data_IF_244926251933
#
_entry.id   IF_244926251933
#
_cell.length_a   1.000
_cell.length_b   1.000
_cell.length_c   1.000
_cell.angle_alpha   90.00
_cell.angle_beta   90.00
_cell.angle_gamma   90.00
#
_symmetry.space_group_name_H-M   'P 1'
#
loop_
_entity.id
_entity.type
_entity.pdbx_description
1 polymer ?
#
# COMPACT_ATOMS: atom_id res chain seq x y z
N UNK A 1 0.71 10.11 6.48
CA UNK A 1 -0.82 10.43 6.66
C UNK A 1 -1.46 11.89 6.75
N UNK A 2 -2.22 12.13 5.71
CA UNK A 2 -2.90 13.39 6.11
C UNK A 2 -3.12 14.12 7.34
N UNK A 3 -3.94 13.00 8.03
CA UNK A 3 -4.41 13.62 9.91
C UNK A 3 -3.18 13.35 10.66
N UNK A 4 -1.94 12.41 10.50
CA UNK A 4 -0.87 11.98 11.42
C UNK A 4 -1.56 11.05 12.26
N UNK A 5 -0.84 10.80 12.86
CA UNK A 5 -1.14 9.23 14.05
C UNK A 5 -0.28 9.60 15.36
N UNK A 6 -0.50 8.65 16.48
CA UNK A 6 -0.35 9.03 17.61
C UNK A 6 1.23 9.44 17.72
N UNK A 7 1.38 10.93 18.35
CA UNK A 7 2.72 11.34 18.41
C UNK A 7 3.09 11.63 17.05
N UNK A 8 2.98 11.95 15.98
CA UNK A 8 3.08 12.22 14.37
C UNK A 8 2.49 13.00 13.75
N UNK A 9 2.96 14.76 13.93
CA UNK A 9 1.83 15.32 12.75
C UNK A 9 1.48 15.56 11.47
N UNK A 10 0.54 15.41 11.38
CA UNK A 10 -0.16 15.33 9.95
C UNK A 10 0.83 15.98 9.08
N UNK A 11 0.99 15.48 7.72
CA UNK A 11 1.19 16.09 6.52
C UNK A 11 0.03 17.27 6.27
N UNK A 12 -0.92 17.15 6.69
CA UNK A 12 -2.52 17.81 5.92
C UNK A 12 -2.36 17.51 4.23
N UNK A 13 -2.82 18.56 3.65
CA UNK A 13 -2.87 19.28 2.28
C UNK A 13 -1.58 18.15 1.53
N UNK A 14 -0.72 18.82 2.04
CA UNK A 14 0.74 18.57 1.56
C UNK A 14 0.90 17.16 1.61
N UNK A 15 0.64 16.07 2.30
CA UNK A 15 0.19 15.01 2.08
C UNK A 15 0.55 14.73 0.57
N UNK A 16 -0.08 15.00 -0.83
CA UNK A 16 0.73 14.91 -2.20
C UNK A 16 1.69 14.79 -2.26
N UNK A 17 2.88 16.05 -1.58
CA UNK A 17 3.84 16.28 -1.73
C UNK A 17 4.58 14.54 -1.06
N UNK A 18 4.24 14.44 0.04
CA UNK A 18 4.65 13.32 0.65
C UNK A 18 4.39 11.84 -0.47
N UNK A 19 3.50 11.93 -0.99
CA UNK A 19 3.37 10.77 -2.29
C UNK A 19 4.50 10.90 -3.58
N UNK A 20 4.58 12.46 -3.75
CA UNK A 20 5.42 12.42 -4.45
C UNK A 20 6.80 12.30 -4.22
N UNK A 21 7.59 12.50 -3.42
CA UNK A 21 8.85 12.31 -2.84
C UNK A 21 9.07 10.66 -2.34
N UNK A 22 7.32 9.90 -2.26
CA UNK A 22 8.11 8.72 -2.04
C UNK A 22 7.70 7.53 -3.50
N UNK A 23 6.78 8.00 -4.46
CA UNK A 23 6.64 8.18 -5.71
C UNK A 23 7.68 8.12 -6.54
N UNK A 24 9.17 9.20 -6.40
CA UNK A 24 9.98 9.74 -6.91
C UNK A 24 11.25 8.40 -6.58
N UNK A 25 11.23 8.00 -5.19
CA UNK A 25 12.02 7.10 -4.60
C UNK A 25 11.94 5.61 -4.92
N UNK A 26 10.50 5.74 -5.39
CA UNK A 26 10.27 4.34 -5.91
C UNK A 26 10.05 3.69 -7.42
N UNK A 27 10.50 4.89 -8.06
CA UNK A 27 10.54 5.19 -9.29
C UNK A 27 11.89 4.37 -9.74
N UNK A 28 12.78 5.36 -8.42
CA UNK A 28 14.43 4.90 -8.56
C UNK A 28 14.49 3.34 -8.56
N UNK A 29 13.94 2.51 -7.54
CA UNK A 29 14.27 1.52 -7.25
C UNK A 29 13.25 0.83 -8.25
N UNK A 30 12.29 1.00 -8.71
CA UNK A 30 11.46 0.51 -9.82
C UNK A 30 11.93 0.62 -11.33
N UNK A 31 12.74 1.48 -12.05
CA UNK A 31 13.65 1.30 -12.63
C UNK A 31 14.57 0.51 -13.23
N UNK A 32 15.27 0.33 -11.42
CA UNK A 32 16.60 -0.56 -11.48
C UNK A 32 16.29 -2.06 -11.28
N UNK A 33 14.98 -2.32 -10.92
CA UNK A 33 13.79 -3.54 -11.13
C UNK A 33 13.64 -4.44 -12.50
N UNK A 34 13.20 -2.90 -13.64
CA UNK A 34 13.32 -3.13 -15.10
C UNK A 34 13.94 -3.47 -15.49
N UNK A 35 15.27 -3.11 -15.25
CA UNK A 35 16.41 -3.21 -16.39
C UNK A 35 17.05 -4.67 -15.18
N UNK A 36 17.14 -4.92 -13.93
CA UNK A 36 17.24 -6.54 -13.55
C UNK A 36 16.25 -7.76 -14.27
N UNK A 37 15.58 -7.36 -14.29
CA UNK A 37 13.83 -8.42 -15.15
C UNK A 37 14.59 -8.56 -16.67
N UNK A 38 14.85 -7.67 -17.04
CA UNK A 38 15.25 -7.25 -18.66
C UNK A 38 16.33 -8.34 -18.78
N UNK A 39 17.59 -8.42 -18.07
CA UNK A 39 18.73 -8.83 -17.87
C UNK A 39 18.69 -10.38 -17.64
N UNK A 40 17.80 -10.59 -16.47
CA UNK A 40 17.30 -12.31 -16.37
C UNK A 40 16.40 -12.60 -15.98
N UNK A 41 15.91 -13.47 -17.27
CA UNK A 41 14.84 -13.96 -17.08
C UNK A 41 14.27 -15.41 -16.34
N UNK A 42 14.96 -14.93 -14.90
CA UNK A 42 14.31 -16.28 -14.23
C UNK A 42 13.84 -15.45 -13.26
N UNK A 43 12.06 -16.30 -12.35
CA UNK A 43 11.21 -16.28 -11.54
C UNK A 43 12.55 -15.32 -10.07
N UNK A 44 12.33 -14.39 -9.94
CA UNK A 44 13.34 -14.08 -8.75
C UNK A 44 12.97 -12.42 -8.93
N UNK A 45 12.98 -11.86 -7.29
CA UNK A 45 12.67 -11.11 -6.85
C UNK A 45 14.46 -10.45 -6.62
N UNK A 46 14.45 -9.17 -5.72
CA UNK A 46 15.85 -8.86 -5.30
C UNK A 46 16.90 -9.51 -4.62
N UNK A 47 17.12 -10.80 -3.86
CA UNK A 47 16.90 -12.06 -2.99
C UNK A 47 18.11 -12.34 -5.02
N UNK A 48 17.54 -12.64 -5.68
CA UNK A 48 18.14 -13.51 -7.34
C UNK A 48 18.99 -12.34 -7.68
N UNK A 49 18.91 -11.28 -8.31
CA UNK A 49 19.12 -9.88 -8.12
C UNK A 49 20.84 -9.73 -7.75
N UNK A 50 20.54 -9.88 -6.55
CA UNK A 50 21.62 -9.11 -5.31
C UNK A 50 22.75 -10.64 -5.41
N UNK A 51 22.04 -11.64 -5.42
CA UNK A 51 22.77 -12.87 -5.57
C UNK A 51 24.26 -12.81 -6.60
N UNK A 52 23.24 -12.55 -7.69
CA UNK A 52 23.86 -12.55 -8.81
C UNK A 52 25.07 -11.08 -9.16
N UNK A 53 24.44 -10.08 -8.77
CA UNK A 53 25.48 -8.96 -9.18
C UNK A 53 26.28 -8.83 -7.93
N UNK A 54 26.62 -9.13 -6.94
CA UNK A 54 26.87 -8.83 -5.35
C UNK A 54 27.68 -10.17 -4.77
N UNK A 55 26.98 -11.21 -5.30
CA UNK A 55 27.35 -13.01 -4.78
C UNK A 55 26.84 -13.02 -3.26
N UNK A 56 26.92 -14.05 -2.73
CA UNK A 56 26.12 -15.23 -1.80
C UNK A 56 25.52 -14.24 0.04
N UNK A 57 26.84 -13.61 -0.09
CA UNK A 57 27.01 -13.28 1.62
C UNK A 57 26.01 -12.19 1.27
N UNK A 58 25.82 -11.26 0.46
CA UNK A 58 25.29 -9.88 -0.07
C UNK A 58 23.24 -10.47 -0.16
N UNK A 59 23.02 -11.17 -1.11
CA UNK A 59 21.88 -11.94 -1.49
C UNK A 59 21.30 -12.87 -0.06
N UNK A 60 22.00 -13.09 1.03
CA UNK A 60 21.87 -13.97 2.05
C UNK A 60 20.96 -12.62 2.56
N UNK A 61 21.67 -11.84 3.15
CA UNK A 61 21.21 -10.74 3.85
C UNK A 61 20.02 -9.79 3.64
N UNK A 62 19.86 -9.79 2.10
CA UNK A 62 18.67 -9.67 1.16
C UNK A 62 17.76 -10.83 1.25
N UNK A 63 18.13 -11.59 1.43
CA UNK A 63 16.80 -13.10 1.17
C UNK A 63 16.04 -12.63 2.87
N UNK A 64 16.81 -12.52 3.88
CA UNK A 64 16.58 -12.12 5.26
C UNK A 64 15.51 -10.99 5.43
N UNK A 65 15.67 -10.03 5.16
CA UNK A 65 15.65 -8.78 4.79
C UNK A 65 14.03 -9.25 4.22
N UNK A 66 14.20 -9.42 2.80
CA UNK A 66 12.44 -9.27 2.26
C UNK A 66 11.65 -10.67 2.95
N UNK A 67 12.47 -11.64 3.67
CA UNK A 67 11.11 -12.50 4.57
C UNK A 67 10.74 -11.55 5.76
N UNK A 68 11.68 -11.22 6.56
CA UNK A 68 11.52 -9.92 7.22
C UNK A 68 10.13 -9.24 6.57
N UNK A 69 10.45 -9.30 6.13
CA UNK A 69 9.60 -7.33 5.21
C UNK A 69 8.56 -7.83 4.33
N UNK A 70 8.27 -9.37 4.09
CA UNK A 70 6.55 -9.68 3.56
C UNK A 70 5.86 -10.27 4.58
N UNK A 71 6.52 -10.46 6.12
CA UNK A 71 5.90 -11.28 7.02
C UNK A 71 5.37 -10.02 7.76
N UNK A 72 5.95 -8.89 7.59
CA UNK A 72 5.54 -7.11 7.91
C UNK A 72 4.24 -7.03 7.44
N UNK A 73 4.80 -6.81 6.08
CA UNK A 73 3.60 -6.25 4.86
C UNK A 73 2.24 -7.00 5.23
N UNK A 74 2.44 -8.79 5.54
CA UNK A 74 0.93 -9.46 5.47
C UNK A 74 0.73 -8.87 6.75
N UNK A 75 1.11 -8.87 7.60
CA UNK A 75 0.42 -8.42 9.28
C UNK A 75 -0.78 -7.41 8.89
N UNK A 76 0.60 -5.99 8.60
CA UNK A 76 0.13 -4.60 7.99
C UNK A 76 -1.23 -4.71 7.30
N UNK A 77 -1.51 -5.41 6.60
CA UNK A 77 -2.58 -5.33 5.56
C UNK A 77 -3.54 -6.29 6.14
N UNK A 78 -3.44 -7.14 6.96
CA UNK A 78 -4.32 -7.49 7.74
C UNK A 78 -5.37 -6.89 8.87
N UNK A 79 -4.71 -6.01 9.68
CA UNK A 79 -4.66 -5.12 10.33
C UNK A 79 -5.72 -3.89 9.23
N UNK A 80 -5.02 -3.75 8.13
CA UNK A 80 -6.19 -2.93 7.60
C UNK A 80 -7.47 -3.74 7.00
N UNK A 81 -7.74 -4.65 6.96
CA UNK A 81 -8.70 -5.12 6.46
C UNK A 81 -9.80 -5.54 7.59
N UNK A 82 -9.20 -5.77 8.80
CA UNK A 82 -9.77 -5.91 9.93
C UNK A 82 -10.37 -4.35 10.32
N UNK A 83 -10.10 -3.26 10.49
CA UNK A 83 -10.26 -1.91 10.31
C UNK A 83 -11.91 -1.83 9.08
N UNK A 84 -11.29 -1.94 8.08
CA UNK A 84 -12.61 -2.29 6.97
C UNK A 84 -13.70 -2.58 7.46
N UNK A 85 -13.33 -4.12 7.89
CA UNK A 85 -14.76 -4.79 8.29
C UNK A 85 -15.35 -4.45 9.39
N UNK A 86 -14.33 -3.72 10.70
CA UNK A 86 -15.19 -2.70 11.97
C UNK A 86 -16.33 -1.98 11.31
N UNK A 87 -15.50 -1.07 10.42
CA UNK A 87 -16.15 0.40 9.80
C UNK A 87 -17.82 -0.42 9.15
N UNK A 88 -17.65 -1.43 8.49
CA UNK A 88 -18.77 -1.97 7.60
C UNK A 88 -19.74 -2.64 8.51
N UNK A 89 -19.58 -3.12 9.90
CA UNK A 89 -20.33 -4.02 11.03
C UNK A 89 -20.89 -3.17 11.41
N UNK A 90 -19.87 -1.70 11.91
CA UNK A 90 -20.94 -0.49 12.54
C UNK A 90 -21.85 0.05 11.75
N UNK A 91 -21.67 0.24 10.08
CA UNK A 91 -22.68 0.61 9.47
C UNK A 91 -23.62 -0.13 9.44
N UNK A 92 -23.80 -1.14 9.57
CA UNK A 92 -24.81 -2.06 9.24
C UNK A 92 -25.55 -2.43 10.99
N UNK A 93 -25.00 -1.34 12.07
CA UNK A 93 -25.55 -1.31 13.52
C UNK A 93 -24.69 -2.47 14.35
N UNK A 94 -23.69 -3.30 14.05
CA UNK A 94 -23.05 -4.00 14.97
C UNK A 94 -21.64 -3.84 15.20
N UNK A 95 -21.43 -3.24 16.57
CA UNK A 95 -20.60 -2.88 16.80
C UNK A 95 -19.69 -3.76 17.54
N UNK A 96 -18.21 -4.00 17.05
CA UNK A 96 -17.77 -4.98 17.51
C UNK A 96 -16.75 -4.50 19.16
N UNK A 97 -16.60 -5.85 19.91
CA UNK A 97 -15.76 -5.01 21.15
C UNK A 97 -14.68 -5.12 20.70
N UNK A 98 -14.38 -3.72 21.71
CA UNK A 98 -12.69 -2.98 21.53
C UNK A 98 -11.51 -4.63 21.91
N UNK A 99 -11.76 -5.33 22.61
CA UNK A 99 -11.31 -6.18 23.18
C UNK A 99 -10.38 -6.97 21.68
N UNK A 100 -11.56 -7.20 20.79
CA UNK A 100 -11.36 -8.45 19.51
C UNK A 100 -10.64 -7.63 18.52
N UNK A 101 -10.97 -6.33 18.41
CA UNK A 101 -10.65 -5.33 17.21
C UNK A 101 -9.04 -4.51 17.33
N UNK A 102 -8.90 -4.24 18.73
CA UNK A 102 -7.17 -3.48 18.52
C UNK A 102 -6.51 -4.43 19.38
N UNK A 103 -5.35 -3.86 19.72
CA UNK A 103 -4.21 -4.29 20.23
C UNK A 103 -4.06 -3.81 21.40
N UNK A 104 -3.21 -4.08 22.20
CA UNK A 104 -2.81 -3.63 23.77
C UNK A 104 -2.16 -2.65 23.74
N UNK A 105 -0.93 -1.91 22.59
CA UNK A 105 -0.35 -1.05 22.23
C UNK A 105 -1.33 0.40 22.20
N UNK A 106 -2.33 0.11 21.13
CA UNK A 106 -3.49 0.96 20.89
C UNK A 106 -3.90 1.97 22.59
N UNK A 107 -3.95 1.32 23.32
CA UNK A 107 -4.09 2.37 24.30
C UNK A 107 -5.79 1.99 24.34
N UNK A 108 -6.81 1.35 24.02
CA UNK A 108 -7.77 1.32 24.06
C UNK A 108 -8.69 0.13 24.26
N UNK A 109 -7.92 -0.29 25.47
CA UNK A 109 -7.88 -1.95 25.97
C UNK A 109 -8.27 -2.63 25.00
N UNK A 110 -8.00 -2.61 23.68
CA UNK A 110 -7.46 -3.76 23.02
C UNK A 110 -6.72 -4.94 23.61
N UNK A 111 -6.70 -6.46 22.99
CA UNK A 111 -6.08 -7.55 23.62
C UNK A 111 -5.02 -7.91 22.36
N UNK A 112 -6.16 -8.01 21.73
CA UNK A 112 -5.66 -9.11 19.91
C UNK A 112 -6.62 -8.60 19.21
N UNK A 113 -6.27 -8.55 18.32
CA UNK A 113 -7.06 -8.26 16.74
C UNK A 113 -7.29 -9.67 16.20
N UNK A 114 -8.62 -9.96 16.93
CA UNK A 114 -9.30 -11.01 16.25
C UNK A 114 -9.68 -11.64 14.54
N UNK A 115 -10.47 -10.45 13.71
CA UNK A 115 -10.32 -9.89 12.72
C UNK A 115 -9.11 -10.65 11.60
N UNK A 116 -7.94 -9.61 11.90
CA UNK A 116 -7.00 -9.35 11.77
C UNK A 116 -6.45 -11.26 11.50
N UNK A 117 -6.16 -11.47 12.76
CA UNK A 117 -5.51 -13.57 12.65
C UNK A 117 -6.58 -14.00 11.61
N UNK A 118 -8.02 -14.14 11.92
CA UNK A 118 -8.49 -14.68 11.07
C UNK A 118 -8.31 -14.62 9.81
N UNK A 119 -8.37 -13.20 9.42
CA UNK A 119 -7.72 -13.26 7.74
C UNK A 119 -6.92 -13.85 7.44
N UNK A 120 -5.80 -13.73 7.95
CA UNK A 120 -4.34 -14.32 7.89
C UNK A 120 -4.41 -15.57 7.86
N UNK A 121 -5.43 -16.44 8.58
CA UNK A 121 -5.14 -17.77 8.54
C UNK A 121 -6.32 -18.45 7.85
N UNK A 122 -7.56 -17.77 7.05
CA UNK A 122 -7.96 -18.14 5.58
C UNK A 122 -7.32 -17.87 4.89
N UNK A 123 -6.21 -16.79 4.35
CA UNK A 123 -5.70 -16.60 3.68
C UNK A 123 -4.60 -17.67 3.27
N UNK A 124 -4.51 -18.03 4.35
CA UNK A 124 -3.08 -19.05 4.59
C UNK A 124 -3.75 -20.49 4.38
N UNK A 125 -5.11 -20.70 5.01
CA UNK A 125 -5.80 -22.06 4.60
C UNK A 125 -6.41 -22.10 3.44
N UNK A 126 -6.56 -21.02 2.31
CA UNK A 126 -6.83 -20.79 0.63
C UNK A 126 -5.81 -21.27 -0.13
N UNK A 127 -4.28 -20.61 0.35
CA UNK A 127 -3.43 -21.15 -0.20
C UNK A 127 -2.75 -22.29 -0.06
N UNK A 128 -2.98 -23.08 1.16
CA UNK A 128 -2.65 -24.09 1.60
C UNK A 128 -3.23 -25.36 0.71
N UNK A 129 -4.57 -25.36 -0.17
CA UNK A 129 -5.33 -25.81 -1.15
C UNK A 129 -4.55 -25.83 -2.78
N UNK A 130 -3.64 -24.73 -2.87
CA UNK A 130 -3.46 -24.24 -4.11
C UNK A 130 -4.12 -23.32 -5.01
N UNK A 131 -3.12 -22.54 -5.89
CA UNK A 131 -3.87 -21.48 -6.29
C UNK A 131 -4.18 -21.27 -8.05
N UNK A 132 -4.07 -22.42 -8.20
CA UNK A 132 -4.38 -23.03 -9.86
C UNK A 132 -4.99 -22.15 -10.77
N UNK A 133 -6.35 -21.12 -10.22
CA UNK A 133 -7.31 -20.76 -11.14
C UNK A 133 -7.52 -18.97 -10.57
N UNK A 134 -5.93 -18.59 -10.34
CA UNK A 134 -5.94 -17.31 -9.35
C UNK A 134 -5.99 -15.83 -10.53
N UNK A 135 -5.34 -16.30 -11.75
CA UNK A 135 -5.07 -15.43 -12.63
C UNK A 135 -5.98 -14.70 -13.04
N UNK A 136 -7.31 -15.04 -13.22
CA UNK A 136 -8.54 -13.79 -13.72
C UNK A 136 -9.31 -13.61 -12.72
N UNK A 137 -9.13 -14.46 -11.27
CA UNK A 137 -9.83 -13.68 -9.96
C UNK A 137 -9.13 -12.27 -9.68
N UNK A 138 -7.52 -12.13 -10.00
CA UNK A 138 -7.02 -11.14 -9.64
C UNK A 138 -6.89 -10.16 -10.19
N UNK A 139 -7.27 -10.12 -11.78
CA UNK A 139 -7.67 -9.14 -12.82
C UNK A 139 -9.05 -8.30 -12.60
N UNK A 140 -9.51 -9.57 -12.17
CA UNK A 140 -11.29 -8.90 -12.19
C UNK A 140 -11.32 -7.88 -10.62
N UNK A 141 -10.44 -8.48 -9.57
CA UNK A 141 -9.87 -7.93 -7.97
C UNK A 141 -9.66 -6.39 -8.11
N UNK A 142 -8.34 -6.38 -8.89
CA UNK A 142 -7.44 -4.90 -9.25
C UNK A 142 -8.18 -4.22 -10.22
N UNK A 143 -9.51 -4.66 -11.52
CA UNK A 143 -9.99 -3.26 -12.38
C UNK A 143 -11.18 -2.99 -11.36
N UNK A 144 -11.70 -3.68 -10.27
CA UNK A 144 -12.79 -3.46 -9.01
C UNK A 144 -11.94 -2.21 -8.17
N UNK A 145 -10.73 -2.83 -7.61
CA UNK A 145 -10.28 -1.26 -7.38
C UNK A 145 -10.02 0.11 -7.71
N UNK A 146 -9.55 -0.37 -8.66
CA UNK A 146 -9.59 0.65 -10.12
C UNK A 146 -10.43 1.64 -10.31
N UNK A 147 -11.75 0.80 -10.36
CA UNK A 147 -12.89 1.22 -10.44
C UNK A 147 -13.45 1.88 -9.31
N UNK A 148 -13.01 1.28 -8.35
CA UNK A 148 -13.79 1.91 -7.07
C UNK A 148 -13.04 3.55 -6.77
N UNK A 149 -11.35 3.48 -7.12
CA UNK A 149 -10.85 4.49 -6.93
C UNK A 149 -11.57 5.65 -7.57
N UNK A 150 -11.56 5.50 -8.99
CA UNK A 150 -11.83 6.54 -10.04
C UNK A 150 -13.33 7.43 -9.78
N UNK A 151 -14.20 6.33 -9.12
CA UNK A 151 -15.17 6.33 -8.76
C UNK A 151 -15.83 7.50 -7.46
N UNK A 152 -14.10 7.08 -6.54
CA UNK A 152 -14.48 8.25 -5.53
C UNK A 152 -13.49 9.37 -5.60
N UNK A 153 -12.76 9.30 -6.83
CA UNK A 153 -12.46 10.68 -7.42
C UNK A 153 -13.30 11.20 -8.64
N UNK A 154 -14.03 10.79 -9.32
CA UNK A 154 -15.06 11.21 -9.90
C UNK A 154 -16.05 11.87 -9.29
N UNK A 155 -16.87 11.15 -8.51
CA UNK A 155 -17.88 11.65 -7.13
C UNK A 155 -17.26 13.36 -6.53
N UNK A 156 -15.97 12.55 -6.02
CA UNK A 156 -15.81 14.08 -4.62
C UNK A 156 -15.00 14.70 -5.27
N UNK A 157 -14.38 14.89 -6.43
CA UNK A 157 -14.29 16.33 -7.51
C UNK A 157 -15.58 17.75 -6.98
N UNK A 158 -16.93 17.54 -7.05
CA UNK A 158 -17.44 17.64 -6.70
C UNK A 158 -17.54 18.54 -5.99
N UNK A 159 -17.30 17.74 -4.47
CA UNK A 159 -17.49 18.23 -2.86
C UNK A 159 -16.28 18.65 -2.65
N UNK A 160 -15.55 19.23 -3.33
CA UNK A 160 -14.12 19.83 -3.10
C UNK A 160 -14.19 21.21 -2.38
N UNK A 161 -13.75 21.67 -1.48
CA UNK A 161 -13.98 23.11 -0.69
C UNK A 161 -12.55 23.03 -0.64
N UNK A 162 -12.08 24.44 -1.52
CA UNK A 162 -10.85 25.22 -1.40
C UNK A 162 -10.27 25.28 -0.33
N UNK A 163 -10.92 26.16 1.07
CA UNK A 163 -10.66 26.60 2.22
C UNK A 163 -10.27 25.13 3.09
N UNK A 164 -10.03 24.17 2.51
CA UNK A 164 -9.71 22.51 2.72
C UNK A 164 -7.87 22.60 2.92
N UNK A 165 -7.72 23.18 1.49
CA UNK A 165 -6.40 23.39 1.64
C UNK A 165 -5.55 24.03 2.53
N UNK A 166 -6.33 24.84 3.19
CA UNK A 166 -5.67 25.73 3.73
C UNK A 166 -5.64 26.26 5.53
N UNK A 167 -4.39 26.02 6.02
CA UNK A 167 -3.11 26.08 5.39
C UNK A 167 -2.34 24.85 4.78
N UNK A 168 -2.12 24.85 4.00
CA UNK A 168 -1.85 23.62 2.95
C UNK A 168 -0.50 22.33 3.65
N UNK A 169 0.32 23.05 4.31
CA UNK A 169 1.37 22.37 4.87
C UNK A 169 1.36 23.22 6.10
N UNK A 170 0.80 22.81 7.34
CA UNK A 170 0.27 22.82 8.63
C UNK A 170 1.96 22.78 9.40
N UNK A 171 1.74 21.44 9.35
CA UNK A 171 2.85 21.39 10.40
C UNK A 171 4.14 21.07 9.90
N UNK A 172 4.72 22.11 8.47
CA UNK A 172 5.49 22.52 8.07
C UNK A 172 6.44 21.03 7.16
N UNK A 173 7.01 21.08 6.43
CA UNK A 173 7.98 20.12 5.31
C UNK A 173 8.48 19.17 6.88
N UNK A 174 9.02 19.19 7.61
CA UNK A 174 9.14 17.76 8.35
C UNK A 174 8.51 16.70 8.18
N UNK A 175 7.22 17.15 8.78
CA UNK A 175 5.87 16.30 8.53
C UNK A 175 5.71 15.55 7.16
N UNK A 176 6.23 16.47 6.44
CA UNK A 176 6.50 16.00 5.14
C UNK A 176 6.70 14.85 4.52
N UNK A 177 8.04 15.02 4.83
CA UNK A 177 8.73 13.98 4.80
C UNK A 177 8.23 12.81 5.72
N UNK A 178 8.20 13.18 7.29
CA UNK A 178 7.80 12.04 7.74
C UNK A 178 6.70 11.13 7.23
N UNK A 179 5.50 12.05 6.88
CA UNK A 179 4.39 11.28 5.75
C UNK A 179 4.98 10.42 4.81
N UNK A 180 6.26 10.72 4.08
CA UNK A 180 6.43 10.27 2.88
C UNK A 180 6.60 9.29 3.29
N UNK A 181 7.52 8.52 4.24
CA UNK A 181 7.84 6.94 4.62
C UNK A 181 7.10 6.32 4.93
N UNK A 182 5.94 7.13 5.44
CA UNK A 182 4.59 6.17 6.02
C UNK A 182 3.50 5.80 4.75
N UNK A 183 3.88 6.69 3.40
CA UNK A 183 2.83 6.08 2.21
C UNK A 183 3.92 5.20 1.37
N UNK A 184 5.38 5.41 1.51
CA UNK A 184 6.10 4.88 0.80
C UNK A 184 5.44 3.09 0.65
N UNK A 185 4.86 2.32 1.89
CA UNK A 185 3.96 1.61 1.85
C UNK A 185 2.96 1.21 0.75
N UNK A 186 2.41 2.28 0.18
CA UNK A 186 1.49 2.22 -0.62
C UNK A 186 2.15 1.88 -2.37
N UNK A 187 3.31 2.73 -2.32
CA UNK A 187 4.03 2.65 -3.37
C UNK A 187 5.02 1.29 -3.63
N UNK A 188 4.93 0.18 -2.22
CA UNK A 188 5.23 -1.27 -2.19
C UNK A 188 4.80 -2.35 -3.39
N UNK A 189 5.53 -3.17 -4.16
CA UNK A 189 5.25 -4.29 -4.98
C UNK A 189 5.79 -4.06 -6.21
N UNK A 190 6.26 -3.25 -6.85
CA UNK A 190 6.97 -3.50 -8.21
C UNK A 190 7.78 -4.93 -8.15
N UNK A 191 8.38 -5.40 -7.38
CA UNK A 191 9.30 -6.71 -6.90
C UNK A 191 8.29 -7.66 -7.09
N UNK A 192 7.21 -7.61 -6.30
CA UNK A 192 6.05 -9.05 -6.91
C UNK A 192 6.04 -9.05 -8.09
N UNK A 193 5.62 -8.13 -9.45
CA UNK A 193 6.01 -8.23 -10.65
C UNK A 193 6.93 -9.13 -11.03
N UNK A 194 8.17 -8.94 -10.83
CA UNK A 194 8.68 -9.63 -11.08
C UNK A 194 9.17 -11.27 -10.93
N UNK A 195 8.36 -11.63 -9.74
CA UNK A 195 7.96 -12.90 -9.34
C UNK A 195 7.18 -13.50 -10.82
N UNK A 196 6.35 -12.82 -11.37
CA UNK A 196 5.43 -13.44 -12.02
C UNK A 196 6.34 -13.05 -13.64
N UNK A 197 7.67 -12.97 -14.00
CA UNK A 197 7.81 -12.64 -15.30
C UNK A 197 8.26 -14.26 -16.14
N UNK A 198 7.89 -14.99 -15.23
CA UNK A 198 8.33 -17.05 -16.05
C UNK A 198 6.65 -17.24 -16.53
N UNK A 199 5.81 -16.63 -16.33
CA UNK A 199 4.52 -16.46 -16.88
C UNK A 199 4.18 -15.69 -17.68
N UNK A 200 4.67 -14.14 -17.89
CA UNK A 200 4.67 -13.04 -18.73
C UNK A 200 5.17 -13.57 -20.27
N UNK A 201 4.29 -14.25 -21.11
CA UNK A 201 4.78 -14.11 -23.18
C UNK A 201 6.05 -13.18 -23.15
N UNK A 202 7.08 -13.02 -23.21
CA UNK A 202 7.96 -12.44 -23.61
C UNK A 202 8.04 -11.55 -22.17
N UNK A 203 8.56 -11.82 -21.39
CA UNK A 203 8.68 -11.55 -20.05
C UNK A 203 10.27 -10.47 -20.00
N UNK A 204 11.27 -10.72 -21.30
CA UNK A 204 12.09 -9.89 -20.88
C UNK A 204 11.79 -8.47 -21.82
N UNK A 205 11.05 -8.33 -22.82
CA UNK A 205 10.13 -6.96 -22.85
C UNK A 205 8.71 -6.10 -22.63
N UNK A 206 8.41 -7.30 -21.91
CA UNK A 206 6.70 -6.57 -21.03
C UNK A 206 7.21 -6.50 -19.89
N UNK A 207 7.78 -6.93 -19.11
CA UNK A 207 8.09 -6.82 -17.61
C UNK A 207 8.60 -5.60 -17.27
N UNK A 208 9.65 -4.62 -17.90
CA UNK A 208 10.00 -3.73 -17.81
C UNK A 208 8.85 -2.39 -17.85
N UNK A 209 7.98 -2.42 -18.88
CA UNK A 209 7.10 -1.78 -19.42
C UNK A 209 5.86 -1.46 -18.26
N UNK A 210 5.44 -3.05 -17.68
CA UNK A 210 4.84 -2.90 -17.03
C UNK A 210 4.79 -2.64 -16.03
N UNK A 211 5.70 -2.97 -14.88
CA UNK A 211 6.55 -2.33 -13.65
C UNK A 211 6.69 -0.81 -14.06
N UNK A 212 7.07 -0.01 -14.54
CA UNK A 212 6.90 1.25 -14.91
C UNK A 212 5.25 2.20 -15.16
N UNK A 213 4.87 1.13 -16.16
CA UNK A 213 3.37 1.77 -16.39
C UNK A 213 2.47 1.54 -15.29
N UNK A 214 2.65 0.77 -14.55
CA UNK A 214 1.71 0.11 -13.20
C UNK A 214 1.80 1.04 -11.86
N UNK A 215 3.35 1.52 -11.80
CA UNK A 215 3.86 2.73 -11.56
C UNK A 215 3.43 3.89 -11.05
N UNK A 216 3.33 4.55 -12.21
CA UNK A 216 2.91 5.98 -12.95
C UNK A 216 1.32 5.95 -13.09
N UNK A 217 0.63 4.80 -13.25
CA UNK A 217 -0.78 4.56 -12.99
C UNK A 217 -0.97 5.13 -11.32
N UNK A 218 -0.69 4.04 -10.49
CA UNK A 218 -0.94 4.29 -9.19
C UNK A 218 -0.32 5.46 -8.74
N UNK A 219 0.59 5.92 -9.13
CA UNK A 219 0.85 7.11 -8.59
C UNK A 219 -0.13 8.58 -9.07
N UNK A 220 -0.38 8.62 -10.32
CA UNK A 220 -1.65 9.42 -10.78
C UNK A 220 -2.71 9.09 -9.88
N UNK A 221 -3.07 8.17 -9.54
CA UNK A 221 -4.34 7.18 -8.77
C UNK A 221 -4.33 7.51 -7.22
N UNK A 222 -3.26 7.91 -6.65
CA UNK A 222 -3.03 8.44 -5.20
C UNK A 222 -2.75 9.69 -5.05
N UNK A 223 -2.33 10.78 -5.76
CA UNK A 223 -2.19 11.74 -6.28
C UNK A 223 -3.41 12.33 -6.46
N UNK A 224 -4.30 11.65 -7.09
CA UNK A 224 -5.87 12.48 -7.16
C UNK A 224 -6.95 11.99 -6.55
N UNK A 225 -6.56 11.16 -5.87
CA UNK A 225 -7.48 10.52 -4.47
C UNK A 225 -7.04 11.33 -3.27
N UNK A 226 -5.68 11.32 -3.38
CA UNK A 226 -5.59 12.77 -1.61
C UNK A 226 -5.73 14.09 -2.49
N UNK A 227 -5.78 14.56 -3.08
CA UNK A 227 -6.38 16.15 -3.28
C UNK A 227 -7.94 15.76 -3.12
N UNK A 228 -8.61 14.94 -3.64
CA UNK A 228 -9.87 14.62 -3.42
C UNK A 228 -10.38 14.35 -2.21
N UNK A 229 -9.97 13.98 -1.85
CA UNK A 229 -10.22 13.87 0.03
C UNK A 229 -9.69 14.60 0.73
N UNK A 230 -8.53 15.42 0.68
CA UNK A 230 -8.13 16.52 1.54
C UNK A 230 -9.03 17.24 0.84
N UNK A 231 -9.51 17.75 -0.32
CA UNK A 231 -10.42 18.88 -0.48
C UNK A 231 -11.87 18.77 -0.40
N UNK A 232 -11.93 17.35 0.34
CA UNK A 232 -13.81 17.24 0.53
C UNK A 232 -13.58 17.66 1.95
N UNK A 233 -12.33 16.83 3.02
CA UNK A 233 -12.72 17.17 4.46
C UNK A 233 -11.34 17.81 5.01
N UNK A 234 -11.60 18.64 6.07
CA UNK A 234 -10.52 19.03 7.03
C UNK A 234 -9.42 17.99 6.94
N UNK A 235 -7.85 17.73 7.21
CA UNK A 235 -7.28 16.94 6.95
C UNK A 235 -7.19 16.46 9.01
N UNK A 236 -7.70 17.38 9.51
CA UNK A 236 -8.09 17.23 11.07
C UNK A 236 -9.04 16.25 11.75
N UNK A 237 -10.10 16.11 10.58
CA UNK A 237 -11.18 15.16 11.13
C UNK A 237 -11.32 13.96 10.10
N UNK A 238 -9.98 13.79 9.26
CA UNK A 238 -9.69 12.77 8.65
C UNK A 238 -9.30 11.74 9.41
N UNK A 239 -10.21 10.53 9.99
CA UNK A 239 -9.74 9.58 10.38
C UNK A 239 -8.70 8.52 10.75
N UNK A 240 -7.53 8.55 10.89
CA UNK A 240 -6.49 7.60 10.41
C UNK A 240 -6.75 6.58 10.09
N UNK A 241 -7.62 5.49 11.01
CA UNK A 241 -8.22 4.35 10.70
C UNK A 241 -8.90 3.59 9.67
N UNK A 242 -10.28 5.14 8.58
CA UNK A 242 -10.61 4.97 8.01
C UNK A 242 -9.53 4.36 6.60
N UNK A 243 -10.68 3.45 5.60
CA UNK A 243 -9.89 2.67 4.59
C UNK A 243 -8.67 3.89 3.42
N UNK A 244 -9.02 5.07 3.90
CA UNK A 244 -7.94 5.51 2.77
C UNK A 244 -7.54 7.02 3.36
N UNK A 245 -7.20 7.21 4.81
CA UNK A 245 -6.53 7.94 5.47
C UNK A 245 -5.07 6.95 5.90
#
# INVERSE_FOLDING_TARGET
MAAGSEGTPGAGPAVLISFLIAGLASAAAALSYAEFAGMIPRAGSAYTYGYVALGEVIGWFIGWDLLLEYIAIVAVVAIGISGYFDAFLSGIGIHMPVWMTSTADEGKGGIVNIPAIAVCLLVTWILSRGTKAFGRFELVAVAIKVLLILFFIGLGVFYIDANNYNPFMPSGFGAVLAGSATVFFAVFGCDAMSTAAEEAKDGKKHMPKAIILSLIIAMLLYVAATLVLTGMQNWEEIDPKAGFA
#
